data_IF_008713035564
#
_entry.id   IF_008713035564
#
_cell.length_a   1.000
_cell.length_b   1.000
_cell.length_c   1.000
_cell.angle_alpha   90.00
_cell.angle_beta   90.00
_cell.angle_gamma   90.00
#
_symmetry.space_group_name_H-M   'P 1'
#
loop_
_entity.id
_entity.type
_entity.pdbx_description
1 polymer ?
2 non-polymer ?
3 non-polymer ?
4 non-polymer ?
5 non-polymer ?
6 water ?
#
# COMPACT_ATOMS: atom_id res chain seq x y z
N UNK A 9 -18.39 -0.74 14.32
CA UNK A 9 -17.72 0.60 14.22
C UNK A 9 -16.25 0.42 13.83
N UNK A 10 -15.53 -0.35 14.65
CA UNK A 10 -14.17 -0.76 14.35
C UNK A 10 -14.09 -1.45 12.97
N UNK A 11 -15.17 -2.10 12.56
CA UNK A 11 -15.19 -2.89 11.33
C UNK A 11 -15.14 -2.06 10.05
N UNK A 12 -15.85 -0.93 10.03
CA UNK A 12 -15.87 -0.05 8.85
C UNK A 12 -14.44 0.33 8.42
N UNK A 13 -13.56 0.46 9.41
CA UNK A 13 -12.16 0.81 9.19
C UNK A 13 -11.45 -0.23 8.37
N UNK A 14 -11.49 -1.46 8.83
CA UNK A 14 -10.80 -2.55 8.15
C UNK A 14 -11.37 -2.80 6.76
N UNK A 15 -12.61 -2.37 6.50
CA UNK A 15 -13.18 -2.44 5.16
C UNK A 15 -12.46 -1.48 4.23
N UNK A 16 -12.34 -0.24 4.70
CA UNK A 16 -11.67 0.83 3.97
C UNK A 16 -10.19 0.53 3.78
N UNK A 17 -9.58 0.04 4.85
CA UNK A 17 -8.18 -0.33 4.81
C UNK A 17 -8.02 -1.37 3.75
N UNK A 18 -8.93 -2.33 3.75
CA UNK A 18 -8.89 -3.44 2.82
C UNK A 18 -8.94 -3.04 1.35
N UNK A 19 -9.66 -1.96 1.05
CA UNK A 19 -9.82 -1.52 -0.33
C UNK A 19 -8.52 -0.91 -0.85
N UNK A 20 -8.07 0.15 -0.17
CA UNK A 20 -6.82 0.82 -0.48
C UNK A 20 -5.64 -0.14 -0.41
N UNK A 21 -5.55 -0.92 0.65
CA UNK A 21 -4.48 -1.89 0.73
C UNK A 21 -4.45 -2.81 -0.48
N UNK A 22 -5.60 -3.34 -0.89
CA UNK A 22 -5.62 -4.35 -1.95
C UNK A 22 -5.48 -3.75 -3.34
N UNK A 23 -5.64 -2.44 -3.44
CA UNK A 23 -5.34 -1.73 -4.68
C UNK A 23 -3.87 -1.79 -5.04
N UNK A 24 -2.99 -1.88 -4.04
CA UNK A 24 -1.54 -1.81 -4.29
C UNK A 24 -1.02 -3.05 -4.99
N UNK A 25 -1.56 -4.21 -4.64
CA UNK A 25 -1.05 -5.46 -5.17
C UNK A 25 -0.98 -5.47 -6.70
N UNK A 26 -2.03 -4.99 -7.40
CA UNK A 26 -1.97 -4.96 -8.86
C UNK A 26 -1.05 -3.88 -9.38
N UNK A 27 -1.16 -2.67 -8.83
CA UNK A 27 -0.27 -1.57 -9.19
C UNK A 27 1.20 -1.99 -9.13
N UNK A 28 1.60 -2.57 -8.00
CA UNK A 28 2.95 -3.07 -7.82
C UNK A 28 3.36 -4.01 -8.93
N UNK A 29 2.53 -4.99 -9.23
CA UNK A 29 2.82 -5.89 -10.35
C UNK A 29 3.11 -5.10 -11.62
N UNK A 30 2.41 -3.97 -11.79
CA UNK A 30 2.59 -3.14 -12.97
C UNK A 30 3.99 -2.56 -13.04
N UNK A 31 4.44 -1.99 -11.94
CA UNK A 31 5.79 -1.44 -11.83
C UNK A 31 6.81 -2.48 -12.25
N UNK A 32 6.52 -3.75 -12.02
CA UNK A 32 7.38 -4.84 -12.42
C UNK A 32 7.40 -5.01 -13.93
N UNK A 33 6.22 -4.92 -14.57
CA UNK A 33 6.10 -5.06 -16.01
C UNK A 33 6.64 -3.84 -16.77
N UNK A 34 6.19 -2.65 -16.37
CA UNK A 34 6.67 -1.39 -16.91
C UNK A 34 8.21 -1.32 -16.95
N UNK A 35 8.85 -1.61 -15.82
CA UNK A 35 10.31 -1.55 -15.76
C UNK A 35 11.01 -2.54 -16.67
N UNK A 36 10.47 -3.75 -16.79
CA UNK A 36 11.17 -4.76 -17.60
C UNK A 36 11.14 -4.32 -19.08
N UNK A 37 10.06 -3.66 -19.47
CA UNK A 37 9.93 -3.06 -20.80
C UNK A 37 10.99 -1.96 -20.92
N UNK A 38 10.93 -1.02 -19.99
CA UNK A 38 11.85 0.11 -19.94
C UNK A 38 13.30 -0.29 -20.08
N UNK A 39 13.69 -1.46 -19.58
CA UNK A 39 15.08 -1.90 -19.66
C UNK A 39 15.33 -2.85 -20.82
N UNK A 40 14.39 -3.74 -21.09
CA UNK A 40 14.65 -4.86 -22.00
C UNK A 40 14.35 -4.54 -23.46
N UNK A 41 14.20 -3.25 -23.75
CA UNK A 41 13.57 -2.82 -25.00
C UNK A 41 14.18 -3.42 -26.26
N UNK A 42 15.49 -3.30 -26.41
CA UNK A 42 16.17 -3.89 -27.54
C UNK A 42 15.83 -5.36 -27.66
N UNK A 43 15.98 -6.07 -26.55
CA UNK A 43 15.93 -7.54 -26.54
C UNK A 43 14.56 -8.13 -26.87
N UNK A 44 13.49 -7.56 -26.34
CA UNK A 44 12.17 -8.21 -26.35
C UNK A 44 11.52 -8.36 -27.71
N UNK A 45 10.80 -9.46 -27.88
CA UNK A 45 10.07 -9.72 -29.13
C UNK A 45 8.59 -9.37 -28.97
N UNK A 46 7.87 -9.42 -30.08
CA UNK A 46 6.42 -9.23 -30.11
C UNK A 46 5.73 -10.06 -29.03
N UNK A 47 5.82 -11.38 -29.18
CA UNK A 47 5.03 -12.32 -28.39
C UNK A 47 4.99 -11.96 -26.92
N UNK A 48 6.15 -11.66 -26.35
CA UNK A 48 6.23 -11.39 -24.91
C UNK A 48 5.82 -9.95 -24.60
N UNK A 49 6.38 -9.00 -25.33
CA UNK A 49 6.04 -7.61 -25.12
C UNK A 49 4.52 -7.36 -25.18
N UNK A 50 3.86 -8.08 -26.07
CA UNK A 50 2.40 -8.02 -26.20
C UNK A 50 1.76 -8.61 -24.95
N UNK A 51 2.42 -9.59 -24.37
CA UNK A 51 1.91 -10.24 -23.16
C UNK A 51 2.05 -9.32 -21.95
N UNK A 52 3.23 -8.74 -21.79
CA UNK A 52 3.48 -7.77 -20.71
C UNK A 52 2.39 -6.71 -20.70
N UNK A 53 2.12 -6.13 -21.86
CA UNK A 53 1.08 -5.12 -22.00
C UNK A 53 -0.29 -5.66 -21.62
N UNK A 54 -0.63 -6.85 -22.07
CA UNK A 54 -1.90 -7.45 -21.71
C UNK A 54 -2.05 -7.58 -20.19
N UNK A 55 -0.97 -8.02 -19.55
CA UNK A 55 -0.93 -8.18 -18.11
C UNK A 55 -1.19 -6.87 -17.38
N UNK A 56 -0.62 -5.79 -17.90
CA UNK A 56 -0.90 -4.44 -17.38
C UNK A 56 -2.38 -4.07 -17.48
N UNK A 57 -3.01 -4.44 -18.61
CA UNK A 57 -4.42 -4.12 -18.82
C UNK A 57 -5.29 -4.93 -17.88
N UNK A 58 -4.97 -6.20 -17.71
CA UNK A 58 -5.68 -7.01 -16.73
C UNK A 58 -5.64 -6.35 -15.36
N UNK A 59 -4.43 -6.02 -14.92
CA UNK A 59 -4.22 -5.52 -13.56
C UNK A 59 -4.85 -4.15 -13.35
N UNK A 60 -4.99 -3.38 -14.43
CA UNK A 60 -5.67 -2.09 -14.32
C UNK A 60 -7.19 -2.30 -14.22
N UNK A 61 -7.71 -3.37 -14.81
CA UNK A 61 -9.12 -3.75 -14.67
C UNK A 61 -9.42 -4.10 -13.24
N UNK A 62 -8.54 -4.94 -12.68
CA UNK A 62 -8.62 -5.31 -11.29
C UNK A 62 -8.72 -4.10 -10.37
N UNK A 63 -7.92 -3.08 -10.64
CA UNK A 63 -8.00 -1.87 -9.82
C UNK A 63 -9.39 -1.25 -9.91
N UNK A 64 -9.94 -1.19 -11.11
CA UNK A 64 -11.26 -0.59 -11.27
C UNK A 64 -12.34 -1.44 -10.62
N UNK A 65 -12.22 -2.75 -10.78
CA UNK A 65 -13.08 -3.68 -10.07
C UNK A 65 -13.14 -3.33 -8.59
N UNK A 66 -11.96 -3.21 -7.98
CA UNK A 66 -11.89 -2.96 -6.56
C UNK A 66 -12.55 -1.62 -6.25
N UNK A 67 -12.26 -0.61 -7.07
CA UNK A 67 -12.85 0.70 -6.85
C UNK A 67 -14.36 0.61 -6.98
N UNK A 68 -14.81 -0.05 -8.05
CA UNK A 68 -16.23 -0.26 -8.31
C UNK A 68 -16.94 -0.89 -7.11
N UNK A 69 -16.38 -1.99 -6.61
CA UNK A 69 -16.97 -2.68 -5.46
C UNK A 69 -17.26 -1.73 -4.31
N UNK A 70 -16.34 -0.82 -4.05
CA UNK A 70 -16.48 0.12 -2.95
C UNK A 70 -17.61 1.11 -3.22
N UNK A 71 -17.70 1.59 -4.45
CA UNK A 71 -18.73 2.57 -4.81
C UNK A 71 -20.11 1.93 -4.72
N UNK A 72 -20.24 0.73 -5.25
CA UNK A 72 -21.45 -0.07 -5.06
C UNK A 72 -21.83 -0.17 -3.59
N UNK A 73 -20.87 -0.51 -2.76
CA UNK A 73 -21.12 -0.61 -1.34
C UNK A 73 -21.66 0.72 -0.78
N UNK A 74 -21.25 1.83 -1.37
CA UNK A 74 -21.72 3.12 -0.91
C UNK A 74 -23.19 3.36 -1.23
N UNK A 75 -23.62 2.95 -2.42
CA UNK A 75 -25.03 3.09 -2.79
C UNK A 75 -25.87 1.95 -2.20
N UNK A 76 -25.40 0.72 -2.35
CA UNK A 76 -26.14 -0.46 -1.95
C UNK A 76 -26.17 -0.67 -0.44
N UNK A 77 -25.06 -0.40 0.22
CA UNK A 77 -24.89 -0.80 1.62
C UNK A 77 -24.47 -2.26 1.72
N UNK A 78 -24.52 -2.97 0.59
CA UNK A 78 -24.11 -4.35 0.53
C UNK A 78 -22.73 -4.43 -0.11
N UNK A 79 -21.81 -5.09 0.58
CA UNK A 79 -20.39 -5.06 0.23
C UNK A 79 -19.92 -6.23 -0.61
N UNK A 80 -20.37 -7.44 -0.28
CA UNK A 80 -19.96 -8.65 -0.99
C UNK A 80 -21.15 -9.48 -1.52
N UNK A 81 -21.79 -9.02 -2.60
CA UNK A 81 -22.85 -9.75 -3.28
C UNK A 81 -22.48 -11.16 -3.69
N UNK A 82 -23.07 -12.14 -3.02
CA UNK A 82 -22.70 -13.56 -3.18
C UNK A 82 -23.32 -14.20 -4.44
N UNK A 83 -22.75 -15.32 -4.85
CA UNK A 83 -23.15 -15.99 -6.09
C UNK A 83 -22.34 -17.27 -6.31
N UNK A 84 -22.74 -18.07 -7.26
CA UNK A 84 -22.12 -19.37 -7.40
C UNK A 84 -21.08 -19.26 -8.49
N UNK A 85 -19.82 -19.46 -8.12
CA UNK A 85 -18.73 -19.34 -9.07
C UNK A 85 -17.71 -20.44 -8.93
N UNK A 86 -16.83 -20.55 -9.92
CA UNK A 86 -15.76 -21.53 -9.88
C UNK A 86 -14.57 -20.97 -9.12
N UNK A 87 -14.36 -21.48 -7.92
CA UNK A 87 -13.20 -21.15 -7.12
C UNK A 87 -11.89 -21.26 -7.90
N UNK A 88 -11.70 -22.39 -8.58
CA UNK A 88 -10.49 -22.62 -9.37
C UNK A 88 -10.21 -21.51 -10.38
N UNK A 89 -11.25 -21.05 -11.05
CA UNK A 89 -11.11 -19.94 -12.00
C UNK A 89 -10.39 -18.77 -11.33
N UNK A 90 -10.91 -18.37 -10.16
CA UNK A 90 -10.32 -17.29 -9.42
C UNK A 90 -8.89 -17.63 -9.03
N UNK A 91 -8.67 -18.85 -8.55
CA UNK A 91 -7.31 -19.22 -8.19
C UNK A 91 -6.35 -19.06 -9.37
N UNK A 92 -6.71 -19.65 -10.50
CA UNK A 92 -5.89 -19.62 -11.70
C UNK A 92 -5.56 -18.21 -12.13
N UNK A 93 -6.56 -17.35 -12.01
CA UNK A 93 -6.41 -15.92 -12.28
C UNK A 93 -5.25 -15.33 -11.48
N UNK A 94 -5.26 -15.61 -10.17
CA UNK A 94 -4.25 -15.06 -9.27
C UNK A 94 -2.91 -15.73 -9.50
N UNK A 95 -2.92 -17.03 -9.72
CA UNK A 95 -1.70 -17.78 -9.99
C UNK A 95 -1.04 -17.21 -11.23
N UNK A 96 -1.82 -16.97 -12.27
CA UNK A 96 -1.30 -16.38 -13.51
C UNK A 96 -0.69 -15.02 -13.26
N UNK A 97 -1.50 -14.10 -12.75
CA UNK A 97 -1.03 -12.75 -12.43
C UNK A 97 0.29 -12.74 -11.65
N UNK A 98 0.35 -13.55 -10.60
CA UNK A 98 1.45 -13.44 -9.65
C UNK A 98 2.68 -14.26 -10.01
N UNK A 99 2.58 -15.11 -11.02
CA UNK A 99 3.77 -15.83 -11.46
C UNK A 99 4.28 -15.18 -12.73
N UNK A 100 5.57 -14.82 -12.73
CA UNK A 100 6.19 -14.20 -13.89
C UNK A 100 7.09 -15.19 -14.60
N UNK A 101 8.09 -14.66 -15.31
CA UNK A 101 9.17 -15.48 -15.85
C UNK A 101 10.16 -15.75 -14.72
N UNK A 102 10.30 -14.75 -13.84
CA UNK A 102 11.17 -14.84 -12.67
C UNK A 102 10.64 -15.87 -11.69
N UNK A 103 9.37 -15.69 -11.31
CA UNK A 103 8.73 -16.48 -10.27
C UNK A 103 7.78 -17.52 -10.86
N UNK A 104 7.93 -18.76 -10.41
CA UNK A 104 7.03 -19.84 -10.80
C UNK A 104 6.27 -20.43 -9.61
N UNK A 105 4.95 -20.51 -9.73
CA UNK A 105 4.08 -20.93 -8.64
C UNK A 105 3.61 -22.34 -8.87
N UNK A 106 3.87 -23.25 -7.95
CA UNK A 106 3.43 -24.63 -8.07
C UNK A 106 1.95 -24.72 -7.84
N UNK A 107 1.37 -25.75 -8.44
CA UNK A 107 -0.07 -25.88 -8.48
C UNK A 107 -0.45 -27.31 -8.16
N UNK A 108 -1.47 -27.45 -7.31
CA UNK A 108 -2.16 -28.72 -7.11
C UNK A 108 -3.64 -28.42 -6.94
N UNK A 109 -4.23 -27.90 -7.99
CA UNK A 109 -5.65 -27.60 -7.98
C UNK A 109 -6.46 -28.87 -8.19
N UNK A 110 -7.70 -28.81 -7.71
CA UNK A 110 -8.66 -29.89 -7.87
C UNK A 110 -9.06 -29.92 -9.35
N UNK A 111 -9.17 -31.12 -9.94
CA UNK A 111 -9.57 -31.18 -11.34
C UNK A 111 -11.01 -30.74 -11.59
N UNK A 112 -11.23 -30.05 -12.70
CA UNK A 112 -12.54 -29.53 -13.00
C UNK A 112 -12.79 -28.25 -12.25
N UNK A 113 -14.01 -28.07 -11.80
CA UNK A 113 -14.38 -26.82 -11.18
C UNK A 113 -14.95 -27.09 -9.79
N UNK A 114 -14.98 -26.04 -8.99
CA UNK A 114 -15.53 -26.09 -7.66
C UNK A 114 -16.52 -24.96 -7.60
N UNK A 115 -17.80 -25.30 -7.53
CA UNK A 115 -18.83 -24.28 -7.42
C UNK A 115 -19.00 -23.95 -5.96
N UNK A 116 -18.77 -22.69 -5.64
CA UNK A 116 -18.96 -22.23 -4.27
C UNK A 116 -19.72 -20.92 -4.28
N UNK A 117 -20.42 -20.69 -3.19
CA UNK A 117 -21.14 -19.47 -2.99
C UNK A 117 -20.12 -18.48 -2.48
N UNK A 118 -19.81 -17.48 -3.29
CA UNK A 118 -18.78 -16.49 -2.94
C UNK A 118 -19.02 -15.12 -3.59
N UNK A 119 -18.30 -14.11 -3.10
CA UNK A 119 -18.10 -12.88 -3.84
C UNK A 119 -16.73 -12.90 -4.49
N UNK A 120 -16.66 -13.36 -5.76
CA UNK A 120 -15.40 -13.72 -6.43
C UNK A 120 -14.23 -12.73 -6.35
N UNK A 121 -14.51 -11.43 -6.45
CA UNK A 121 -13.43 -10.47 -6.36
C UNK A 121 -12.78 -10.53 -4.99
N UNK A 122 -13.62 -10.47 -3.96
CA UNK A 122 -13.15 -10.48 -2.58
C UNK A 122 -12.26 -11.68 -2.30
N UNK A 123 -12.64 -12.83 -2.80
CA UNK A 123 -11.81 -14.01 -2.61
C UNK A 123 -10.52 -13.88 -3.39
N UNK A 124 -10.61 -13.36 -4.60
CA UNK A 124 -9.43 -13.06 -5.40
C UNK A 124 -8.46 -12.22 -4.61
N UNK A 125 -8.98 -11.19 -3.93
CA UNK A 125 -8.14 -10.35 -3.06
C UNK A 125 -7.47 -11.20 -1.97
N UNK A 126 -8.27 -11.93 -1.21
CA UNK A 126 -7.73 -12.80 -0.19
C UNK A 126 -6.59 -13.64 -0.73
N UNK A 127 -6.81 -14.30 -1.84
CA UNK A 127 -5.79 -15.25 -2.33
C UNK A 127 -4.52 -14.50 -2.71
N UNK A 128 -4.69 -13.30 -3.27
CA UNK A 128 -3.57 -12.44 -3.63
C UNK A 128 -2.68 -12.17 -2.41
N UNK A 129 -3.29 -11.67 -1.35
CA UNK A 129 -2.58 -11.37 -0.11
C UNK A 129 -1.75 -12.56 0.37
N UNK A 130 -2.37 -13.72 0.38
CA UNK A 130 -1.68 -14.93 0.80
C UNK A 130 -0.45 -15.17 -0.08
N UNK A 131 -0.62 -14.99 -1.39
CA UNK A 131 0.45 -15.29 -2.33
C UNK A 131 1.57 -14.24 -2.34
N UNK A 132 1.25 -12.96 -2.18
CA UNK A 132 2.33 -11.96 -2.06
C UNK A 132 3.14 -12.18 -0.79
N UNK A 133 2.49 -12.54 0.31
CA UNK A 133 3.21 -12.90 1.52
C UNK A 133 4.13 -14.11 1.31
N UNK A 134 3.68 -15.08 0.53
CA UNK A 134 4.45 -16.29 0.37
C UNK A 134 5.75 -15.94 -0.34
N UNK A 135 5.64 -14.97 -1.23
CA UNK A 135 6.79 -14.44 -1.92
C UNK A 135 7.60 -13.62 -0.92
N UNK A 136 6.91 -12.75 -0.20
CA UNK A 136 7.58 -11.81 0.69
C UNK A 136 8.39 -12.49 1.80
N UNK A 137 7.83 -13.54 2.40
CA UNK A 137 8.46 -14.16 3.57
C UNK A 137 9.01 -15.55 3.25
N UNK A 138 8.92 -15.96 2.00
CA UNK A 138 9.39 -17.28 1.62
C UNK A 138 10.72 -17.17 0.93
N UNK A 139 11.15 -18.27 0.33
CA UNK A 139 12.44 -18.33 -0.34
C UNK A 139 12.30 -18.74 -1.78
N UNK A 140 11.18 -18.36 -2.38
CA UNK A 140 10.95 -18.59 -3.80
C UNK A 140 9.92 -19.64 -4.13
N UNK A 141 9.82 -20.68 -3.30
CA UNK A 141 8.82 -21.74 -3.53
C UNK A 141 7.47 -21.33 -3.00
N UNK A 142 6.45 -21.50 -3.84
CA UNK A 142 5.09 -21.16 -3.52
C UNK A 142 4.15 -22.16 -4.17
N UNK A 143 3.24 -22.72 -3.38
CA UNK A 143 2.35 -23.74 -3.91
C UNK A 143 0.91 -23.44 -3.58
N UNK A 144 0.09 -23.39 -4.62
CA UNK A 144 -1.34 -23.17 -4.45
C UNK A 144 -2.07 -24.46 -4.74
N UNK A 145 -2.95 -24.86 -3.83
CA UNK A 145 -3.74 -26.07 -3.99
C UNK A 145 -5.17 -25.83 -3.56
N UNK A 146 -6.08 -26.62 -4.14
CA UNK A 146 -7.48 -26.59 -3.77
C UNK A 146 -8.01 -28.00 -3.81
N UNK A 147 -9.11 -28.20 -3.07
CA UNK A 147 -9.82 -29.45 -3.05
C UNK A 147 -11.17 -29.25 -2.42
N UNK A 148 -11.88 -30.35 -2.20
CA UNK A 148 -13.25 -30.32 -1.72
C UNK A 148 -13.55 -31.53 -0.85
N UNK A 149 -14.61 -31.42 -0.06
CA UNK A 149 -15.02 -32.46 0.88
C UNK A 149 -16.53 -32.44 1.01
N UNK A 150 -17.11 -33.55 1.52
CA UNK A 150 -18.55 -33.67 1.65
C UNK A 150 -19.36 -32.38 1.70
N UNK A 151 -19.03 -31.44 2.58
CA UNK A 151 -19.79 -30.19 2.62
C UNK A 151 -18.97 -28.91 2.52
N UNK A 152 -17.66 -29.05 2.29
CA UNK A 152 -16.72 -27.94 2.34
C UNK A 152 -15.86 -27.90 1.08
N UNK A 153 -15.35 -26.72 0.76
CA UNK A 153 -14.30 -26.56 -0.24
C UNK A 153 -13.15 -25.84 0.41
N UNK A 154 -11.96 -25.99 -0.16
CA UNK A 154 -10.81 -25.27 0.35
C UNK A 154 -9.79 -24.91 -0.70
N UNK A 155 -9.06 -23.85 -0.40
CA UNK A 155 -7.79 -23.54 -1.07
C UNK A 155 -6.71 -23.22 -0.05
N UNK A 156 -5.48 -23.64 -0.33
CA UNK A 156 -4.34 -23.15 0.46
C UNK A 156 -3.16 -22.69 -0.35
N UNK A 157 -2.38 -21.78 0.24
CA UNK A 157 -1.08 -21.41 -0.29
C UNK A 157 -0.01 -21.78 0.71
N UNK A 158 1.14 -22.23 0.21
CA UNK A 158 2.25 -22.68 1.02
C UNK A 158 3.53 -22.02 0.55
N UNK A 159 4.41 -21.63 1.48
CA UNK A 159 5.75 -21.13 1.15
C UNK A 159 6.80 -21.92 1.89
N UNK A 160 8.06 -21.74 1.50
CA UNK A 160 9.19 -22.46 2.10
C UNK A 160 9.95 -21.56 3.05
N UNK A 161 9.28 -20.53 3.56
CA UNK A 161 9.86 -19.61 4.54
C UNK A 161 9.94 -20.20 5.94
N UNK A 162 9.99 -19.34 6.97
CA UNK A 162 10.08 -19.82 8.35
C UNK A 162 8.75 -20.20 8.99
N UNK A 163 7.62 -20.02 8.30
CA UNK A 163 6.33 -20.30 8.92
C UNK A 163 6.01 -19.27 9.98
N UNK A 164 4.90 -19.46 10.69
CA UNK A 164 4.54 -18.60 11.82
C UNK A 164 4.26 -19.42 13.05
N UNK A 165 5.08 -19.23 14.08
CA UNK A 165 4.97 -19.96 15.33
C UNK A 165 3.59 -19.76 15.94
N UNK A 166 2.91 -20.87 16.29
CA UNK A 166 1.52 -20.83 16.78
C UNK A 166 1.25 -19.73 17.82
N UNK A 167 2.19 -19.51 18.73
CA UNK A 167 2.04 -18.46 19.74
C UNK A 167 1.80 -17.08 19.14
N UNK A 168 2.34 -16.85 17.93
CA UNK A 168 2.25 -15.54 17.28
C UNK A 168 0.96 -15.31 16.51
N UNK A 169 0.34 -16.40 16.10
CA UNK A 169 -0.76 -16.32 15.14
C UNK A 169 -1.90 -15.37 15.50
N UNK A 170 -2.56 -15.57 16.63
CA UNK A 170 -3.70 -14.72 16.97
C UNK A 170 -3.27 -13.26 17.00
N UNK A 171 -2.06 -13.02 17.48
CA UNK A 171 -1.55 -11.66 17.58
C UNK A 171 -1.45 -11.00 16.20
N UNK A 172 -1.01 -11.76 15.22
CA UNK A 172 -0.70 -11.19 13.91
C UNK A 172 -1.90 -11.00 12.98
N UNK A 173 -3.06 -11.57 13.32
CA UNK A 173 -4.29 -11.27 12.58
C UNK A 173 -4.86 -9.88 12.86
N UNK A 174 -4.32 -9.19 13.86
CA UNK A 174 -4.81 -7.87 14.17
C UNK A 174 -4.35 -6.88 13.12
N UNK A 175 -5.19 -5.88 12.84
CA UNK A 175 -4.81 -4.90 11.85
C UNK A 175 -3.68 -4.02 12.34
N UNK A 176 -2.84 -3.59 11.39
CA UNK A 176 -1.69 -2.72 11.64
C UNK A 176 -0.66 -3.34 12.54
N UNK A 177 -0.62 -4.66 12.60
CA UNK A 177 0.31 -5.35 13.45
C UNK A 177 1.20 -6.11 12.52
N UNK A 178 2.49 -5.81 12.63
CA UNK A 178 3.52 -6.44 11.83
C UNK A 178 4.26 -7.46 12.69
N UNK A 179 5.18 -8.19 12.08
CA UNK A 179 6.07 -9.11 12.80
C UNK A 179 7.44 -8.51 13.06
N UNK A 180 8.01 -8.83 14.21
CA UNK A 180 9.40 -8.45 14.50
C UNK A 180 10.30 -9.10 13.45
N UNK A 181 10.04 -10.38 13.18
CA UNK A 181 10.66 -11.09 12.06
C UNK A 181 10.37 -10.32 10.77
N UNK A 182 9.14 -9.84 10.66
CA UNK A 182 8.74 -9.03 9.52
C UNK A 182 9.43 -7.66 9.47
N UNK A 183 9.82 -7.10 10.61
CA UNK A 183 10.35 -5.72 10.65
C UNK A 183 11.37 -5.52 9.49
N UNK A 184 12.29 -6.48 9.37
CA UNK A 184 13.26 -6.57 8.25
C UNK A 184 12.62 -6.31 6.87
N UNK A 185 11.53 -7.01 6.62
CA UNK A 185 10.73 -6.87 5.40
C UNK A 185 9.73 -5.70 5.51
N UNK A 186 9.46 -5.03 4.38
CA UNK A 186 8.55 -3.88 4.36
C UNK A 186 7.08 -4.32 4.33
N UNK A 187 6.17 -3.44 4.77
CA UNK A 187 4.74 -3.79 4.89
C UNK A 187 3.87 -2.92 5.80
N UNK A 188 2.71 -3.45 6.16
CA UNK A 188 1.60 -2.65 6.75
C UNK A 188 0.83 -3.34 7.84
N UNK A 189 0.96 -4.67 7.92
CA UNK A 189 0.32 -5.45 8.97
C UNK A 189 -1.17 -5.58 8.76
N UNK A 190 -1.56 -5.77 7.50
CA UNK A 190 -2.94 -5.74 7.07
C UNK A 190 -3.38 -6.98 6.29
N UNK A 191 -2.50 -7.57 5.50
CA UNK A 191 -2.90 -8.67 4.62
C UNK A 191 -3.74 -9.76 5.27
N UNK A 192 -3.21 -10.30 6.35
CA UNK A 192 -3.89 -11.34 7.13
C UNK A 192 -5.17 -10.85 7.80
N UNK A 193 -5.12 -9.64 8.32
CA UNK A 193 -6.32 -9.04 8.89
C UNK A 193 -7.47 -9.00 7.86
N UNK A 194 -7.13 -8.62 6.64
CA UNK A 194 -8.08 -8.54 5.55
C UNK A 194 -8.56 -9.92 5.15
N UNK A 195 -7.61 -10.82 4.94
CA UNK A 195 -7.94 -12.20 4.57
C UNK A 195 -8.94 -12.77 5.56
N UNK A 196 -8.74 -12.52 6.84
CA UNK A 196 -9.64 -13.08 7.83
C UNK A 196 -11.02 -12.55 7.61
N UNK A 197 -11.16 -11.23 7.59
CA UNK A 197 -12.45 -10.59 7.41
C UNK A 197 -13.18 -11.06 6.17
N UNK A 198 -12.46 -11.23 5.07
CA UNK A 198 -13.07 -11.72 3.85
C UNK A 198 -13.58 -13.12 4.10
N UNK A 199 -12.73 -13.99 4.64
CA UNK A 199 -13.16 -15.36 4.90
C UNK A 199 -14.31 -15.41 5.92
N UNK A 200 -14.30 -14.55 6.93
CA UNK A 200 -15.39 -14.53 7.91
C UNK A 200 -16.69 -14.17 7.23
N UNK A 201 -16.70 -13.09 6.47
CA UNK A 201 -17.90 -12.70 5.73
C UNK A 201 -18.45 -13.79 4.80
N UNK A 202 -17.69 -14.85 4.55
CA UNK A 202 -18.17 -16.02 3.79
C UNK A 202 -18.55 -17.16 4.72
N UNK A 203 -18.59 -16.87 6.01
CA UNK A 203 -18.74 -17.88 7.04
C UNK A 203 -17.80 -19.07 6.86
N UNK A 204 -16.56 -18.74 6.54
CA UNK A 204 -15.51 -19.73 6.32
C UNK A 204 -14.60 -19.82 7.52
N UNK A 205 -13.62 -20.72 7.44
CA UNK A 205 -12.58 -20.75 8.46
C UNK A 205 -11.17 -20.82 7.89
N UNK A 206 -10.28 -20.05 8.51
CA UNK A 206 -8.85 -20.11 8.21
C UNK A 206 -8.18 -21.12 9.10
N UNK A 207 -7.18 -21.80 8.55
CA UNK A 207 -6.42 -22.80 9.26
C UNK A 207 -4.94 -22.65 8.89
N UNK A 208 -4.13 -22.15 9.81
CA UNK A 208 -2.67 -22.03 9.62
C UNK A 208 -1.92 -23.29 10.06
N UNK A 209 -0.70 -23.45 9.57
CA UNK A 209 0.00 -24.74 9.67
C UNK A 209 1.40 -24.65 9.10
N UNK A 210 2.13 -25.76 9.12
CA UNK A 210 3.44 -25.73 8.47
C UNK A 210 3.36 -26.41 7.12
N UNK A 211 3.94 -25.72 6.13
CA UNK A 211 3.94 -26.18 4.75
C UNK A 211 4.73 -27.48 4.56
N UNK A 212 4.67 -27.98 3.34
CA UNK A 212 5.42 -29.16 2.88
C UNK A 212 6.91 -29.06 3.20
N UNK A 213 7.41 -27.82 3.27
CA UNK A 213 8.83 -27.54 3.48
C UNK A 213 9.13 -26.66 4.69
N UNK A 214 8.24 -26.64 5.66
CA UNK A 214 8.53 -25.96 6.93
C UNK A 214 8.10 -24.51 6.97
N UNK A 215 7.53 -24.02 5.88
CA UNK A 215 7.04 -22.64 5.86
C UNK A 215 5.60 -22.57 6.33
N UNK A 216 4.97 -21.41 6.18
CA UNK A 216 3.57 -21.24 6.51
C UNK A 216 2.70 -21.94 5.48
N UNK A 217 1.63 -22.55 5.98
CA UNK A 217 0.64 -23.22 5.17
C UNK A 217 -0.65 -22.61 5.63
N UNK A 218 -1.28 -21.83 4.78
CA UNK A 218 -2.50 -21.13 5.19
C UNK A 218 -3.65 -21.55 4.28
N UNK A 219 -4.71 -22.03 4.89
CA UNK A 219 -5.79 -22.69 4.17
C UNK A 219 -7.12 -22.13 4.55
N UNK A 220 -7.93 -21.80 3.54
CA UNK A 220 -9.24 -21.24 3.79
C UNK A 220 -10.29 -22.27 3.43
N UNK A 221 -11.18 -22.55 4.37
CA UNK A 221 -12.30 -23.46 4.13
C UNK A 221 -13.55 -22.67 3.87
N UNK A 222 -14.29 -23.07 2.84
CA UNK A 222 -15.57 -22.45 2.55
C UNK A 222 -16.71 -23.46 2.65
N UNK A 223 -17.87 -23.02 3.16
CA UNK A 223 -19.04 -23.89 3.16
C UNK A 223 -19.58 -24.07 1.75
N UNK A 224 -20.06 -25.28 1.45
CA UNK A 224 -20.76 -25.57 0.20
C UNK A 224 -22.18 -25.96 0.56
N UNK A 225 -23.13 -25.03 0.34
CA UNK A 225 -24.52 -25.31 0.66
C UNK A 225 -25.04 -26.56 -0.04
N UNK A 226 -26.19 -27.04 0.42
CA UNK A 226 -26.79 -28.26 -0.11
C UNK A 226 -28.29 -28.03 -0.27
N UNK A 227 -28.77 -28.09 -1.52
CA UNK A 227 -30.15 -27.71 -1.88
C UNK A 227 -31.21 -28.02 -0.81
N UNK B 9 -15.61 7.97 11.52
CA UNK B 9 -16.08 6.95 10.53
C UNK B 9 -16.38 7.51 9.14
N UNK B 10 -16.96 8.70 9.11
CA UNK B 10 -17.60 9.24 7.91
C UNK B 10 -16.77 10.28 7.13
N UNK B 11 -16.05 11.14 7.85
CA UNK B 11 -15.04 12.01 7.21
C UNK B 11 -14.04 11.14 6.48
N UNK B 12 -13.86 9.91 6.96
CA UNK B 12 -12.97 8.94 6.33
C UNK B 12 -13.57 8.44 5.02
N UNK B 13 -14.82 8.00 5.09
CA UNK B 13 -15.52 7.44 3.92
C UNK B 13 -15.54 8.43 2.75
N UNK B 14 -15.87 9.67 3.06
CA UNK B 14 -15.87 10.76 2.11
C UNK B 14 -14.48 10.90 1.49
N UNK B 15 -13.48 10.80 2.34
CA UNK B 15 -12.08 10.89 1.92
C UNK B 15 -11.70 9.74 0.99
N UNK B 16 -12.09 8.51 1.38
CA UNK B 16 -11.92 7.33 0.53
C UNK B 16 -12.56 7.52 -0.84
N UNK B 17 -13.72 8.17 -0.88
CA UNK B 17 -14.40 8.48 -2.13
C UNK B 17 -13.54 9.39 -3.00
N UNK B 18 -12.96 10.41 -2.37
CA UNK B 18 -12.08 11.34 -3.06
C UNK B 18 -10.87 10.62 -3.64
N UNK B 19 -10.29 9.73 -2.86
CA UNK B 19 -9.13 8.97 -3.29
C UNK B 19 -9.44 8.20 -4.56
N UNK B 20 -10.51 7.41 -4.52
CA UNK B 20 -10.91 6.64 -5.68
C UNK B 20 -11.17 7.54 -6.90
N UNK B 21 -11.77 8.71 -6.66
CA UNK B 21 -11.96 9.70 -7.72
C UNK B 21 -10.63 10.15 -8.32
N UNK B 22 -9.72 10.59 -7.48
CA UNK B 22 -8.41 11.10 -7.92
C UNK B 22 -7.57 10.04 -8.65
N UNK B 23 -7.83 8.79 -8.33
CA UNK B 23 -7.19 7.67 -8.99
C UNK B 23 -7.60 7.46 -10.45
N UNK B 24 -8.74 7.98 -10.87
CA UNK B 24 -9.29 7.65 -12.19
C UNK B 24 -8.41 8.10 -13.34
N UNK B 25 -7.93 9.34 -13.27
CA UNK B 25 -7.09 9.93 -14.34
C UNK B 25 -5.76 9.21 -14.56
N UNK B 26 -4.97 9.00 -13.48
CA UNK B 26 -3.76 8.19 -13.62
C UNK B 26 -4.03 6.81 -14.17
N UNK B 27 -5.09 6.19 -13.66
CA UNK B 27 -5.45 4.83 -14.03
C UNK B 27 -5.86 4.71 -15.48
N UNK B 28 -6.67 5.65 -15.97
CA UNK B 28 -7.14 5.61 -17.35
C UNK B 28 -5.94 5.76 -18.27
N UNK B 29 -5.02 6.62 -17.87
CA UNK B 29 -3.85 6.95 -18.67
C UNK B 29 -2.90 5.78 -18.83
N UNK B 30 -2.82 4.96 -17.79
CA UNK B 30 -1.97 3.78 -17.80
C UNK B 30 -2.51 2.75 -18.75
N UNK B 31 -3.81 2.46 -18.63
CA UNK B 31 -4.49 1.51 -19.52
C UNK B 31 -4.27 1.95 -20.97
N UNK B 32 -4.38 3.26 -21.19
CA UNK B 32 -4.18 3.86 -22.51
C UNK B 32 -2.81 3.61 -23.12
N UNK B 33 -1.76 3.95 -22.37
CA UNK B 33 -0.38 3.70 -22.81
C UNK B 33 -0.23 2.20 -23.01
N UNK B 34 -0.75 1.46 -22.05
CA UNK B 34 -0.63 0.02 -22.07
C UNK B 34 -1.23 -0.53 -23.34
N UNK B 35 -2.35 0.08 -23.75
CA UNK B 35 -3.08 -0.43 -24.90
C UNK B 35 -2.36 -0.13 -26.22
N UNK B 36 -1.80 1.07 -26.35
CA UNK B 36 -1.09 1.40 -27.58
C UNK B 36 0.14 0.52 -27.72
N UNK B 37 0.86 0.31 -26.64
CA UNK B 37 2.00 -0.61 -26.68
C UNK B 37 1.54 -1.97 -27.20
N UNK B 38 0.41 -2.42 -26.66
CA UNK B 38 -0.15 -3.72 -27.00
C UNK B 38 -0.41 -3.87 -28.49
N UNK B 39 -0.93 -2.81 -29.10
CA UNK B 39 -1.33 -2.84 -30.51
C UNK B 39 -0.26 -2.40 -31.49
N UNK B 40 0.74 -1.68 -31.01
CA UNK B 40 1.67 -0.99 -31.90
C UNK B 40 3.08 -1.52 -31.79
N UNK B 41 3.20 -2.77 -31.39
CA UNK B 41 4.52 -3.37 -31.23
C UNK B 41 5.36 -3.26 -32.48
N UNK B 42 4.84 -3.78 -33.60
CA UNK B 42 5.49 -3.61 -34.88
C UNK B 42 5.85 -2.15 -35.13
N UNK B 43 4.86 -1.28 -34.95
CA UNK B 43 4.95 0.14 -35.29
C UNK B 43 6.10 0.97 -34.64
N UNK B 44 6.29 0.88 -33.34
CA UNK B 44 6.86 2.01 -32.59
C UNK B 44 8.38 2.11 -32.46
N UNK B 45 8.84 3.35 -32.37
CA UNK B 45 10.22 3.67 -32.04
C UNK B 45 10.52 3.27 -30.61
N UNK B 46 11.72 2.77 -30.37
CA UNK B 46 12.16 2.41 -29.01
C UNK B 46 12.20 3.61 -28.07
N UNK B 47 12.50 4.79 -28.60
CA UNK B 47 12.47 6.03 -27.83
C UNK B 47 11.09 6.24 -27.21
N UNK B 48 10.06 6.08 -28.02
CA UNK B 48 8.69 6.40 -27.62
C UNK B 48 8.16 5.32 -26.71
N UNK B 49 8.31 4.08 -27.15
CA UNK B 49 7.96 2.90 -26.36
C UNK B 49 8.49 2.99 -24.94
N UNK B 50 9.61 3.68 -24.78
CA UNK B 50 10.29 3.84 -23.52
C UNK B 50 9.64 4.98 -22.76
N UNK B 51 9.47 6.11 -23.43
CA UNK B 51 8.66 7.17 -22.89
C UNK B 51 7.24 6.65 -22.52
N UNK B 52 6.59 5.65 -23.23
CA UNK B 52 5.30 5.24 -22.59
C UNK B 52 5.65 4.56 -21.29
N UNK B 53 6.46 3.50 -21.29
CA UNK B 53 6.85 2.77 -20.06
C UNK B 53 7.29 3.66 -18.90
N UNK B 54 8.00 4.73 -19.20
CA UNK B 54 8.46 5.64 -18.17
C UNK B 54 7.29 6.38 -17.55
N UNK B 55 6.37 6.81 -18.40
CA UNK B 55 5.23 7.59 -17.95
C UNK B 55 4.24 6.75 -17.14
N UNK B 56 4.10 5.47 -17.53
CA UNK B 56 3.33 4.47 -16.78
C UNK B 56 3.80 4.47 -15.35
N UNK B 57 5.12 4.40 -15.22
CA UNK B 57 5.78 4.28 -13.94
C UNK B 57 5.59 5.54 -13.10
N UNK B 58 5.70 6.70 -13.75
CA UNK B 58 5.47 7.95 -13.05
C UNK B 58 4.08 7.97 -12.45
N UNK B 59 3.13 7.40 -13.19
CA UNK B 59 1.71 7.39 -12.80
C UNK B 59 1.41 6.40 -11.69
N UNK B 60 2.02 5.22 -11.80
CA UNK B 60 1.89 4.22 -10.75
C UNK B 60 2.37 4.81 -9.43
N UNK B 61 3.44 5.60 -9.48
CA UNK B 61 3.99 6.25 -8.29
C UNK B 61 3.01 7.24 -7.72
N UNK B 62 2.33 7.97 -8.60
CA UNK B 62 1.32 8.92 -8.18
C UNK B 62 0.23 8.19 -7.39
N UNK B 63 -0.16 7.02 -7.87
CA UNK B 63 -1.25 6.28 -7.25
C UNK B 63 -0.82 5.81 -5.87
N UNK B 64 0.26 5.03 -5.84
CA UNK B 64 0.84 4.55 -4.58
C UNK B 64 0.93 5.65 -3.53
N UNK B 65 1.33 6.84 -3.94
CA UNK B 65 1.39 7.98 -3.02
C UNK B 65 0.08 8.26 -2.31
N UNK B 66 -1.01 8.32 -3.06
CA UNK B 66 -2.30 8.74 -2.51
C UNK B 66 -2.87 7.65 -1.63
N UNK B 67 -2.71 6.42 -2.10
CA UNK B 67 -3.22 5.28 -1.39
C UNK B 67 -2.53 5.15 -0.06
N UNK B 68 -1.19 5.18 -0.12
CA UNK B 68 -0.36 5.11 1.08
C UNK B 68 -0.78 6.24 2.00
N UNK B 69 -0.86 7.43 1.45
CA UNK B 69 -1.24 8.59 2.25
C UNK B 69 -2.54 8.33 3.02
N UNK B 70 -3.51 7.71 2.37
CA UNK B 70 -4.81 7.44 2.97
C UNK B 70 -4.72 6.41 4.09
N UNK B 71 -4.04 5.30 3.79
CA UNK B 71 -3.79 4.24 4.77
C UNK B 71 -3.15 4.83 6.03
N UNK B 72 -2.17 5.70 5.83
CA UNK B 72 -1.47 6.33 6.94
C UNK B 72 -2.47 7.12 7.77
N UNK B 73 -3.31 7.90 7.10
CA UNK B 73 -4.36 8.67 7.76
C UNK B 73 -5.31 7.76 8.56
N UNK B 74 -5.61 6.63 7.96
CA UNK B 74 -6.48 5.65 8.58
C UNK B 74 -5.87 5.22 9.91
N UNK B 75 -4.65 4.71 9.84
CA UNK B 75 -3.87 4.25 11.00
C UNK B 75 -3.84 5.28 12.10
N UNK B 76 -3.85 6.54 11.71
CA UNK B 76 -3.79 7.64 12.67
C UNK B 76 -4.90 7.51 13.70
N UNK B 77 -6.03 6.93 13.29
CA UNK B 77 -7.17 6.79 14.19
C UNK B 77 -7.00 5.78 15.30
N UNK B 78 -6.17 4.76 15.09
CA UNK B 78 -6.03 3.69 16.08
C UNK B 78 -4.81 3.88 16.97
N UNK B 79 -4.90 3.35 18.18
CA UNK B 79 -3.81 3.39 19.15
C UNK B 79 -2.72 2.39 18.77
N UNK B 80 -1.46 2.82 18.88
CA UNK B 80 -0.33 2.01 18.49
C UNK B 80 0.58 1.74 19.67
N UNK B 81 1.26 0.58 19.68
CA UNK B 81 2.24 0.30 20.72
C UNK B 81 3.41 1.27 20.71
N UNK B 82 3.57 2.01 21.80
CA UNK B 82 4.73 2.91 21.99
C UNK B 82 5.92 2.16 22.56
N UNK B 83 7.10 2.69 22.32
CA UNK B 83 8.34 2.12 22.84
C UNK B 83 9.41 3.18 22.91
N UNK B 84 10.53 2.86 23.52
CA UNK B 84 11.64 3.80 23.55
C UNK B 84 12.45 3.57 22.31
N UNK B 85 12.76 4.67 21.61
CA UNK B 85 13.52 4.59 20.37
C UNK B 85 14.28 5.87 20.10
N UNK B 86 15.41 5.74 19.40
CA UNK B 86 16.27 6.88 19.04
C UNK B 86 15.71 7.67 17.88
N UNK B 87 15.24 8.88 18.18
CA UNK B 87 14.72 9.76 17.15
C UNK B 87 15.66 9.89 15.92
N UNK B 88 16.96 9.96 16.16
CA UNK B 88 17.89 10.21 15.06
C UNK B 88 18.07 9.01 14.16
N UNK B 89 17.87 7.81 14.68
CA UNK B 89 17.89 6.62 13.82
C UNK B 89 16.67 6.56 12.91
N UNK B 90 15.53 7.02 13.43
CA UNK B 90 14.29 7.04 12.67
C UNK B 90 14.43 8.04 11.56
N UNK B 91 14.80 9.26 11.90
CA UNK B 91 15.02 10.29 10.89
C UNK B 91 16.02 9.81 9.83
N UNK B 92 17.06 9.12 10.26
CA UNK B 92 18.09 8.65 9.36
C UNK B 92 17.56 7.71 8.30
N UNK B 93 16.64 6.87 8.71
CA UNK B 93 16.06 5.86 7.82
C UNK B 93 15.18 6.52 6.76
N UNK B 94 14.27 7.38 7.21
CA UNK B 94 13.40 8.14 6.33
C UNK B 94 14.19 9.00 5.35
N UNK B 95 15.18 9.73 5.85
CA UNK B 95 16.00 10.59 4.99
C UNK B 95 16.68 9.80 3.89
N UNK B 96 17.13 8.59 4.20
CA UNK B 96 17.74 7.73 3.17
C UNK B 96 16.72 7.38 2.10
N UNK B 97 15.53 7.00 2.56
CA UNK B 97 14.45 6.56 1.67
C UNK B 97 13.84 7.69 0.84
N UNK B 98 13.73 8.89 1.39
CA UNK B 98 13.25 10.03 0.62
C UNK B 98 14.42 10.69 -0.06
N UNK B 99 15.60 10.15 0.21
CA UNK B 99 16.81 10.71 -0.34
C UNK B 99 16.85 10.30 -1.81
N UNK B 100 16.91 11.27 -2.70
CA UNK B 100 16.96 10.98 -4.13
C UNK B 100 17.92 11.85 -4.91
N UNK B 101 18.25 11.43 -6.13
CA UNK B 101 19.05 12.26 -7.02
C UNK B 101 18.18 13.41 -7.51
N UNK B 102 16.90 13.12 -7.69
CA UNK B 102 15.85 14.14 -7.85
C UNK B 102 15.97 15.29 -6.83
N UNK B 103 16.10 14.94 -5.54
CA UNK B 103 16.14 15.93 -4.45
C UNK B 103 17.26 15.66 -3.46
N UNK B 104 18.00 16.70 -3.09
CA UNK B 104 19.09 16.55 -2.13
C UNK B 104 18.67 17.11 -0.78
N UNK B 105 18.90 16.30 0.24
CA UNK B 105 18.50 16.61 1.59
C UNK B 105 19.72 16.98 2.42
N UNK B 106 19.66 18.11 3.10
CA UNK B 106 20.71 18.50 4.04
C UNK B 106 20.41 17.94 5.46
N UNK B 107 21.32 17.10 5.93
CA UNK B 107 21.22 16.48 7.24
C UNK B 107 22.09 17.20 8.26
N UNK B 108 21.45 17.64 9.33
CA UNK B 108 22.10 18.40 10.38
C UNK B 108 21.57 17.92 11.72
N UNK B 109 21.78 16.63 11.99
CA UNK B 109 21.17 16.04 13.19
C UNK B 109 21.97 16.25 14.46
N UNK B 110 21.24 16.53 15.54
CA UNK B 110 21.77 16.58 16.88
C UNK B 110 22.75 15.43 17.10
N UNK B 111 23.97 15.73 17.56
CA UNK B 111 25.04 14.74 17.58
C UNK B 111 25.05 13.86 18.82
N UNK B 112 23.88 13.41 19.21
CA UNK B 112 23.73 12.47 20.31
C UNK B 112 22.39 11.82 20.18
N UNK B 113 22.26 10.62 20.73
CA UNK B 113 21.02 9.88 20.61
C UNK B 113 19.94 10.57 21.46
N UNK B 114 18.72 10.60 20.93
CA UNK B 114 17.58 11.20 21.60
C UNK B 114 16.50 10.12 21.78
N UNK B 115 16.27 9.70 23.02
CA UNK B 115 15.24 8.71 23.32
C UNK B 115 13.92 9.41 23.54
N UNK B 116 12.91 9.02 22.77
CA UNK B 116 11.54 9.49 22.97
C UNK B 116 10.65 8.30 22.87
N UNK B 117 9.47 8.40 23.50
CA UNK B 117 8.46 7.36 23.48
C UNK B 117 7.60 7.57 22.23
N UNK B 118 7.60 6.59 21.33
CA UNK B 118 6.95 6.72 20.02
C UNK B 118 6.64 5.40 19.35
N UNK B 119 5.63 5.42 18.49
CA UNK B 119 5.45 4.38 17.48
C UNK B 119 6.31 4.70 16.26
N UNK B 120 7.43 3.98 16.08
CA UNK B 120 8.39 4.35 15.03
C UNK B 120 7.81 4.51 13.63
N UNK B 121 7.02 3.53 13.20
CA UNK B 121 6.43 3.62 11.88
C UNK B 121 5.65 4.92 11.69
N UNK B 122 4.84 5.27 12.69
CA UNK B 122 4.06 6.50 12.60
C UNK B 122 4.96 7.73 12.41
N UNK B 123 6.03 7.81 13.19
CA UNK B 123 6.94 8.93 13.11
C UNK B 123 7.58 8.98 11.73
N UNK B 124 8.07 7.84 11.27
CA UNK B 124 8.62 7.76 9.92
C UNK B 124 7.69 8.34 8.84
N UNK B 125 6.40 8.17 9.03
CA UNK B 125 5.45 8.69 8.05
C UNK B 125 5.31 10.20 8.16
N UNK B 126 5.23 10.68 9.40
CA UNK B 126 5.14 12.11 9.64
C UNK B 126 6.35 12.82 9.02
N UNK B 127 7.52 12.21 9.18
CA UNK B 127 8.72 12.80 8.65
C UNK B 127 8.62 12.81 7.13
N UNK B 128 8.27 11.67 6.56
CA UNK B 128 8.18 11.53 5.12
C UNK B 128 7.24 12.55 4.48
N UNK B 129 6.07 12.75 5.05
CA UNK B 129 5.13 13.72 4.50
C UNK B 129 5.67 15.13 4.54
N UNK B 130 6.35 15.46 5.63
CA UNK B 130 7.01 16.76 5.76
C UNK B 130 8.03 16.97 4.65
N UNK B 131 8.75 15.91 4.31
CA UNK B 131 9.78 15.98 3.28
C UNK B 131 9.20 16.21 1.90
N UNK B 132 8.14 15.48 1.55
CA UNK B 132 7.55 15.62 0.22
C UNK B 132 6.88 16.98 0.11
N UNK B 133 6.19 17.41 1.16
CA UNK B 133 5.61 18.75 1.20
C UNK B 133 6.70 19.78 0.95
N UNK B 134 7.85 19.58 1.59
CA UNK B 134 8.96 20.49 1.44
C UNK B 134 9.59 20.39 0.05
N UNK B 135 9.41 19.26 -0.62
CA UNK B 135 9.90 19.09 -1.98
C UNK B 135 8.97 19.76 -2.99
N UNK B 136 7.68 19.86 -2.65
CA UNK B 136 6.70 20.49 -3.53
C UNK B 136 6.76 22.01 -3.39
N UNK B 137 6.53 22.49 -2.18
CA UNK B 137 6.57 23.92 -1.89
C UNK B 137 7.93 24.56 -2.16
N UNK B 138 8.99 23.76 -2.08
CA UNK B 138 10.35 24.29 -2.13
C UNK B 138 10.96 24.32 -3.52
N UNK B 139 12.13 24.97 -3.63
CA UNK B 139 12.89 25.09 -4.88
C UNK B 139 14.03 24.08 -5.02
N UNK B 140 14.09 23.09 -4.14
CA UNK B 140 15.06 21.99 -4.25
C UNK B 140 15.88 21.72 -3.00
N UNK B 141 16.04 22.75 -2.18
CA UNK B 141 16.77 22.64 -0.92
C UNK B 141 15.85 22.16 0.16
N UNK B 142 16.27 21.11 0.86
CA UNK B 142 15.53 20.58 1.98
C UNK B 142 16.53 20.30 3.12
N UNK B 143 16.25 20.83 4.31
CA UNK B 143 17.08 20.52 5.48
C UNK B 143 16.31 19.89 6.63
N UNK B 144 16.75 18.71 7.01
CA UNK B 144 16.23 18.02 8.17
C UNK B 144 17.22 18.07 9.36
N UNK B 145 16.71 18.46 10.50
CA UNK B 145 17.49 18.61 11.70
C UNK B 145 16.72 18.09 12.91
N UNK B 146 17.45 17.83 14.00
CA UNK B 146 16.85 17.41 15.26
C UNK B 146 17.57 18.06 16.40
N UNK B 147 16.98 18.00 17.58
CA UNK B 147 17.64 18.47 18.79
C UNK B 147 16.79 18.21 19.99
N UNK B 148 17.21 18.74 21.12
CA UNK B 148 16.55 18.40 22.38
C UNK B 148 16.73 19.48 23.41
N UNK B 149 15.84 19.48 24.38
CA UNK B 149 15.87 20.39 25.51
C UNK B 149 15.68 19.49 26.72
N UNK B 150 15.87 20.04 27.93
CA UNK B 150 15.66 19.15 29.08
C UNK B 150 14.35 18.36 29.02
N UNK B 151 13.27 19.02 28.66
CA UNK B 151 11.92 18.43 28.76
C UNK B 151 11.34 17.84 27.48
N UNK B 152 11.77 18.35 26.34
CA UNK B 152 11.15 17.98 25.07
C UNK B 152 12.18 17.93 23.95
N UNK B 153 12.00 16.98 23.04
CA UNK B 153 12.83 16.89 21.84
C UNK B 153 12.11 17.46 20.63
N UNK B 154 12.80 17.51 19.51
CA UNK B 154 12.23 18.03 18.28
C UNK B 154 12.95 17.51 17.05
N UNK B 155 12.22 17.49 15.94
CA UNK B 155 12.82 17.41 14.62
C UNK B 155 12.13 18.43 13.75
N UNK B 156 12.81 18.91 12.72
CA UNK B 156 12.18 19.83 11.78
C UNK B 156 12.69 19.70 10.35
N UNK B 157 11.84 20.10 9.40
CA UNK B 157 12.24 20.17 8.01
C UNK B 157 12.06 21.60 7.53
N UNK B 158 12.89 21.99 6.57
CA UNK B 158 12.91 23.33 6.05
C UNK B 158 13.07 23.27 4.55
N UNK B 159 12.34 24.13 3.85
CA UNK B 159 12.53 24.30 2.41
C UNK B 159 12.98 25.73 2.07
N UNK B 160 13.44 25.92 0.83
CA UNK B 160 13.70 27.26 0.29
C UNK B 160 12.56 27.70 -0.61
N UNK B 161 11.33 27.45 -0.17
CA UNK B 161 10.13 27.77 -0.94
C UNK B 161 9.64 29.19 -0.72
N UNK B 162 8.35 29.43 -0.98
CA UNK B 162 7.82 30.78 -0.91
C UNK B 162 7.71 31.31 0.52
N UNK B 163 7.53 30.41 1.48
CA UNK B 163 7.31 30.81 2.85
C UNK B 163 5.86 31.19 3.04
N UNK B 164 5.12 30.35 3.75
CA UNK B 164 3.68 30.50 3.89
C UNK B 164 3.33 31.46 5.03
N UNK B 165 2.57 32.51 4.70
CA UNK B 165 2.16 33.50 5.69
C UNK B 165 1.18 32.90 6.70
N UNK B 166 1.27 33.35 7.97
CA UNK B 166 0.39 32.91 9.06
C UNK B 166 -1.12 32.83 8.74
N UNK B 167 -1.57 33.51 7.68
CA UNK B 167 -2.95 33.41 7.20
C UNK B 167 -3.20 32.08 6.49
N UNK B 168 -2.43 31.84 5.44
CA UNK B 168 -2.58 30.62 4.64
C UNK B 168 -2.24 29.42 5.50
N UNK B 169 -1.33 29.66 6.45
CA UNK B 169 -0.88 28.67 7.42
C UNK B 169 -1.98 27.78 8.01
N UNK B 170 -3.13 28.38 8.32
CA UNK B 170 -4.23 27.62 8.90
C UNK B 170 -4.86 26.65 7.89
N UNK B 171 -5.13 27.13 6.68
CA UNK B 171 -5.75 26.31 5.64
C UNK B 171 -4.69 25.50 4.89
N UNK B 172 -3.74 24.95 5.63
CA UNK B 172 -2.67 24.15 5.05
C UNK B 172 -2.84 22.69 5.46
N UNK B 173 -3.70 22.47 6.45
CA UNK B 173 -4.03 21.13 6.95
C UNK B 173 -5.36 20.62 6.39
N UNK B 174 -5.80 21.18 5.28
CA UNK B 174 -7.07 20.78 4.69
C UNK B 174 -6.85 19.75 3.56
N UNK B 175 -7.38 18.51 3.74
CA UNK B 175 -7.24 17.48 2.71
C UNK B 175 -8.04 17.75 1.44
N UNK B 176 -9.21 18.39 1.60
CA UNK B 176 -10.13 18.70 0.49
C UNK B 176 -9.89 20.10 -0.08
N UNK B 177 -9.95 20.23 -1.41
CA UNK B 177 -9.66 21.52 -2.06
C UNK B 177 -10.94 22.22 -2.54
N UNK B 178 -11.05 23.53 -2.26
CA UNK B 178 -12.24 24.31 -2.63
C UNK B 178 -12.41 24.52 -4.15
N UNK B 179 -11.31 24.80 -4.85
CA UNK B 179 -11.35 25.15 -6.27
C UNK B 179 -11.93 24.13 -7.23
N UNK B 180 -11.87 22.85 -6.86
CA UNK B 180 -12.22 21.75 -7.76
C UNK B 180 -11.37 21.84 -9.01
N UNK B 181 -10.06 21.84 -8.80
CA UNK B 181 -9.10 21.74 -9.90
C UNK B 181 -9.06 20.29 -10.39
N UNK B 182 -10.24 19.74 -10.67
CA UNK B 182 -10.39 18.35 -11.13
C UNK B 182 -9.87 17.29 -10.15
N UNK B 183 -9.48 17.71 -8.96
CA UNK B 183 -8.96 16.80 -7.95
C UNK B 183 -9.73 17.04 -6.68
N UNK B 184 -10.31 15.99 -6.12
CA UNK B 184 -11.03 16.10 -4.86
C UNK B 184 -10.06 16.38 -3.71
N UNK B 185 -8.83 15.86 -3.81
CA UNK B 185 -7.91 15.83 -2.67
C UNK B 185 -6.60 16.55 -2.88
N UNK B 186 -6.19 17.27 -1.84
CA UNK B 186 -4.86 17.86 -1.75
C UNK B 186 -3.90 16.93 -1.03
N UNK B 187 -2.92 16.39 -1.75
CA UNK B 187 -1.87 15.55 -1.16
C UNK B 187 -1.06 16.31 -0.12
N UNK B 188 -0.71 17.55 -0.44
CA UNK B 188 -0.04 18.42 0.51
C UNK B 188 -0.84 18.58 1.81
N UNK B 189 -2.12 18.87 1.67
CA UNK B 189 -2.97 19.13 2.82
C UNK B 189 -3.19 17.89 3.65
N UNK B 190 -3.58 16.80 2.99
CA UNK B 190 -3.77 15.52 3.67
C UNK B 190 -2.51 15.12 4.42
N UNK B 191 -1.36 15.29 3.77
CA UNK B 191 -0.07 14.95 4.35
C UNK B 191 0.14 15.64 5.68
N UNK B 192 0.04 16.97 5.66
CA UNK B 192 0.20 17.77 6.88
C UNK B 192 -0.86 17.42 7.92
N UNK B 193 -2.06 17.11 7.47
CA UNK B 193 -3.11 16.69 8.41
C UNK B 193 -2.74 15.37 9.07
N UNK B 194 -2.12 14.47 8.30
CA UNK B 194 -1.60 13.23 8.84
C UNK B 194 -0.54 13.52 9.90
N UNK B 195 0.41 14.39 9.56
CA UNK B 195 1.48 14.79 10.49
C UNK B 195 0.86 15.36 11.77
N UNK B 196 -0.02 16.34 11.61
CA UNK B 196 -0.75 16.94 12.71
C UNK B 196 -1.33 15.87 13.67
N UNK B 197 -1.96 14.85 13.10
CA UNK B 197 -2.62 13.83 13.92
C UNK B 197 -1.61 12.91 14.59
N UNK B 198 -0.51 12.59 13.90
CA UNK B 198 0.51 11.71 14.45
C UNK B 198 1.24 12.37 15.62
N UNK B 199 1.58 13.64 15.44
CA UNK B 199 2.22 14.41 16.49
C UNK B 199 1.31 14.44 17.72
N UNK B 200 0.03 14.70 17.50
CA UNK B 200 -0.95 14.72 18.59
C UNK B 200 -1.05 13.41 19.32
N UNK B 201 -1.14 12.31 18.58
CA UNK B 201 -1.15 10.99 19.21
C UNK B 201 0.08 10.76 20.08
N UNK B 202 1.16 11.48 19.80
CA UNK B 202 2.39 11.37 20.58
C UNK B 202 2.49 12.44 21.65
N UNK B 203 1.40 13.17 21.86
CA UNK B 203 1.33 14.28 22.83
C UNK B 203 2.35 15.35 22.54
N UNK B 204 2.61 15.58 21.27
CA UNK B 204 3.54 16.63 20.86
C UNK B 204 2.76 17.79 20.27
N UNK B 205 3.47 18.77 19.73
CA UNK B 205 2.81 19.82 18.96
C UNK B 205 3.67 20.30 17.80
N UNK B 206 3.02 20.74 16.74
CA UNK B 206 3.69 21.25 15.56
C UNK B 206 3.91 22.71 15.76
N UNK B 207 4.91 23.24 15.06
CA UNK B 207 5.24 24.65 15.13
C UNK B 207 5.77 25.07 13.77
N UNK B 208 5.09 26.01 13.14
CA UNK B 208 5.43 26.42 11.79
C UNK B 208 6.13 27.77 11.83
N UNK B 209 6.90 28.06 10.79
CA UNK B 209 7.59 29.33 10.68
C UNK B 209 8.42 29.41 9.42
N UNK B 210 9.19 30.49 9.32
CA UNK B 210 10.05 30.72 8.16
C UNK B 210 11.40 30.07 8.38
N UNK B 211 12.00 29.57 7.31
CA UNK B 211 13.28 28.88 7.38
C UNK B 211 14.45 29.85 7.19
N UNK B 212 15.66 29.30 7.33
CA UNK B 212 16.91 30.04 7.05
C UNK B 212 16.87 30.75 5.71
N UNK B 213 16.40 30.02 4.68
CA UNK B 213 16.36 30.53 3.31
C UNK B 213 14.97 31.04 2.92
N UNK B 214 14.21 31.55 3.88
CA UNK B 214 12.94 32.25 3.59
C UNK B 214 11.73 31.37 3.38
N UNK B 215 11.94 30.06 3.21
CA UNK B 215 10.85 29.11 2.96
C UNK B 215 10.09 28.70 4.20
N UNK B 216 9.33 27.60 4.09
CA UNK B 216 8.59 27.06 5.21
C UNK B 216 9.48 26.20 6.11
N UNK B 217 9.27 26.28 7.41
CA UNK B 217 9.92 25.38 8.34
C UNK B 217 8.90 24.90 9.35
N UNK B 218 8.75 23.58 9.39
CA UNK B 218 7.80 22.94 10.26
C UNK B 218 8.62 22.11 11.25
N UNK B 219 8.29 22.24 12.52
CA UNK B 219 9.00 21.60 13.60
C UNK B 219 8.02 20.85 14.46
N UNK B 220 8.39 19.63 14.82
CA UNK B 220 7.53 18.77 15.63
C UNK B 220 8.16 18.50 16.99
N UNK B 221 7.50 18.99 18.04
CA UNK B 221 7.99 18.77 19.40
C UNK B 221 7.46 17.45 19.95
N UNK B 222 8.26 16.78 20.76
CA UNK B 222 7.82 15.56 21.44
C UNK B 222 8.31 15.51 22.88
N UNK B 223 7.51 14.93 23.77
CA UNK B 223 7.95 14.85 25.16
C UNK B 223 9.08 13.84 25.37
N UNK B 224 10.06 14.23 26.18
CA UNK B 224 11.06 13.31 26.70
C UNK B 224 10.51 12.76 28.00
N UNK B 225 10.71 11.46 28.27
CA UNK B 225 10.34 10.91 29.57
C UNK B 225 10.84 11.73 30.75
X LIG C 1 1.08 -5.83 4.24
X LIG C 1 -0.09 -5.14 4.91
X LIG C 1 0.80 -7.13 3.52
X LIG C 1 1.83 -4.89 3.34
X LIG C 1 2.29 -7.57 6.23
X LIG C 1 3.20 -7.33 7.40
X LIG C 1 2.60 -8.75 5.33
X LIG C 1 2.14 -6.16 5.45
X LIG C 1 0.19 -9.11 7.34
X LIG C 1 -0.18 -9.93 6.15
X LIG C 1 -0.84 -8.62 8.36
X LIG C 1 0.81 -7.73 6.82
X LIG C 1 1.32 -10.06 7.98
X LIG C 1 1.43 -10.19 9.40
X LIG C 1 2.76 -10.81 9.81
X LIG C 1 2.70 -12.24 9.71
X LIG C 1 3.92 -10.40 8.91
X LIG C 1 4.48 -9.15 9.34
X LIG C 1 4.87 -11.58 9.05
X LIG C 1 5.67 -11.50 10.23
X LIG C 1 3.95 -12.77 9.24
X LIG C 1 3.73 -13.56 8.00
X LIG C 1 2.73 -13.37 7.11
X LIG C 1 2.82 -14.30 6.12
X LIG C 1 3.87 -15.07 6.37
X LIG C 1 4.51 -16.23 5.74
X LIG C 1 3.97 -16.67 4.59
X LIG C 1 5.63 -16.79 6.28
X LIG C 1 6.12 -16.28 7.42
X LIG C 1 5.57 -15.22 8.06
X LIG C 1 4.48 -14.58 7.60
X LIG D 1 0.96 -9.54 3.83
X LIG E 1 1.57 -26.30 13.36
X LIG E 1 0.62 -27.42 13.33
X LIG E 1 0.79 -25.05 13.45
X LIG E 1 2.47 -26.37 14.54
X LIG E 1 2.37 -26.32 12.12
X LIG F 1 -20.91 -10.84 8.78
X LIG F 1 -20.07 -11.76 9.53
X LIG F 1 -21.49 -11.50 7.52
X LIG F 1 -21.32 -12.93 7.60
X LIG F 1 -22.36 -13.75 7.02
X LIG F 1 -23.02 -14.66 8.07
X LIG F 1 -22.25 -14.73 9.28
X LIG G 1 25.54 9.05 22.20
X LIG G 1 25.52 7.59 22.45
X LIG G 1 26.94 9.55 22.21
X LIG G 1 24.92 9.27 20.87
X LIG G 1 24.76 9.77 23.24
X LIG H 1 -1.78 18.74 -4.14
X LIG H 1 -1.61 20.06 -4.80
X LIG H 1 -2.92 18.04 -4.79
X LIG H 1 -0.55 17.96 -4.31
X LIG H 1 -2.04 18.96 -2.70
#
# INVERSE_FOLDING_TARGET
MAAGVKQLADDRTLLMAGVSHDLRTPLTRIRAYAETIYNSLGELDLSTLKELAESINKDIEECNAIIEQFIDYLRTGQEMPMEMADLNAVLGEVIAAESGYEREIETALYPGSIEVKMHPLSIKRAVANMVVNAARYGNGWIKVSSGTEPNRAWFQVEDDGPGIAPEQRKHLFQPFVRGDSARTISGTGLGLAIVQRIVDNHNGMLELGTSERGGLSIRAWLPVPVTRAQGTTKEG
MAAGVKQLADDRTLLMAGVSHDLRTPLTRIRAYAETIYNSLGELDLSTLKELAESINKDIEECNAIIEQFIDYLRTGQEMPMEMADLNAVLGEVIAAESGYEREIETALYPGSIEVKMHPLSIKRAVANMVVNAARYGNGWIKVSSGTEPNRAWFQVEDDGPGIAPEQRKHLFQPFVRGDSARTISGTGLGLAIVQRIVDNHNGMLELGTSERGGLSIRAWLPVPVTRAQGTTKEG
ANP PG O1G O2G O3G PB O1B O2B N3B PA O1A O2A O3A O5' C5' C4' O4' C3' O3' C2' O2' C1' N9 C8 N7 C5 C6 N6 N1 C2 N3 C4
MG MG
SO4 S O1 O2 O3 O4
PEG C1 O1 C2 O2 C3 C4 O4
SO4 S O1 O2 O3 O4
SO4 S O1 O2 O3 O4
#
